data_IF_849380412196
#
_entry.id   IF_849380412196
#
_cell.length_a   1.000
_cell.length_b   1.000
_cell.length_c   1.000
_cell.angle_alpha   90.00
_cell.angle_beta   90.00
_cell.angle_gamma   90.00
#
_symmetry.space_group_name_H-M   'P 1'
#
loop_
_entity.id
_entity.type
_entity.pdbx_description
1 polymer ?
#
# COMPACT_ATOMS: atom_id res chain seq x y z
N UNK A 1 -12.24 -20.79 -13.10
CA UNK A 1 -12.30 -19.60 -13.37
C UNK A 1 -13.36 -19.28 -14.85
N UNK A 2 -13.18 -19.16 -15.20
CA UNK A 2 -14.05 -18.82 -16.70
C UNK A 2 -15.88 -18.46 -16.53
N UNK A 3 -16.76 -19.93 -15.68
CA UNK A 3 -17.88 -20.13 -15.45
C UNK A 3 -18.29 -19.13 -14.34
N UNK A 4 -16.99 -18.64 -13.27
CA UNK A 4 -17.36 -18.16 -12.12
C UNK A 4 -17.06 -16.30 -13.08
N UNK A 5 -16.19 -16.35 -13.54
CA UNK A 5 -16.15 -14.71 -14.33
C UNK A 5 -17.33 -14.29 -15.32
N UNK A 6 -18.13 -15.54 -16.29
CA UNK A 6 -19.42 -15.74 -17.14
C UNK A 6 -20.47 -15.28 -15.90
N UNK A 7 -20.23 -16.25 -14.64
CA UNK A 7 -22.01 -15.64 -13.87
C UNK A 7 -21.47 -13.96 -13.19
N UNK A 8 -19.97 -13.27 -12.81
CA UNK A 8 -20.10 -11.79 -12.68
C UNK A 8 -21.24 -11.00 -12.79
N UNK A 9 -21.19 -11.38 -14.64
CA UNK A 9 -21.39 -10.47 -15.78
C UNK A 9 -23.18 -10.96 -15.65
N UNK A 10 -23.37 -11.96 -15.62
CA UNK A 10 -24.91 -12.25 -15.55
C UNK A 10 -25.62 -11.67 -14.50
N UNK A 11 -25.22 -11.29 -13.43
CA UNK A 11 -25.43 -10.59 -11.74
C UNK A 11 -25.51 -8.91 -12.29
N UNK A 12 -26.62 -8.51 -12.39
CA UNK A 12 -27.31 -6.93 -12.59
C UNK A 12 -26.13 -6.21 -11.63
N UNK A 13 -26.36 -6.56 -10.25
CA UNK A 13 -25.86 -5.36 -9.72
C UNK A 13 -24.75 -5.49 -9.49
N UNK A 14 -24.09 -6.86 -9.89
CA UNK A 14 -22.58 -6.83 -8.95
C UNK A 14 -21.74 -6.10 -10.78
N UNK A 15 -22.22 -6.50 -11.84
CA UNK A 15 -22.10 -5.54 -12.91
C UNK A 15 -21.89 -4.25 -12.57
N UNK A 16 -22.78 -3.64 -11.94
CA UNK A 16 -23.29 -2.19 -11.72
C UNK A 16 -21.72 -1.80 -10.91
N UNK A 17 -21.51 -2.41 -9.71
CA UNK A 17 -20.47 -2.21 -9.21
C UNK A 17 -18.71 -2.07 -9.71
N UNK A 18 -18.85 -3.26 -10.53
CA UNK A 18 -17.60 -3.35 -10.80
C UNK A 18 -17.29 -1.94 -12.27
N UNK A 19 -18.40 -1.91 -13.04
CA UNK A 19 -18.76 -0.62 -13.85
C UNK A 19 -18.48 0.48 -13.18
N UNK A 20 -19.00 0.88 -12.34
CA UNK A 20 -18.82 1.76 -11.30
C UNK A 20 -17.04 2.17 -10.77
N UNK A 21 -16.88 1.13 -10.55
CA UNK A 21 -15.15 0.70 -10.10
C UNK A 21 -14.20 1.33 -11.22
N UNK A 22 -14.89 0.23 -12.12
CA UNK A 22 -14.24 0.67 -13.53
C UNK A 22 -14.10 2.09 -14.17
N UNK A 23 -14.96 2.54 -14.16
CA UNK A 23 -15.14 4.12 -14.23
C UNK A 23 -14.13 5.38 -13.23
N UNK A 24 -14.42 4.70 -12.17
CA UNK A 24 -13.40 5.70 -10.80
C UNK A 24 -12.05 5.58 -11.52
N UNK A 25 -11.74 4.64 -11.60
CA UNK A 25 -10.20 3.69 -12.13
C UNK A 25 -10.14 4.34 -13.16
N UNK A 26 -10.84 4.60 -14.40
CA UNK A 26 -10.65 5.66 -15.61
C UNK A 26 -10.33 7.26 -15.48
N UNK A 27 -11.41 7.61 -14.73
CA UNK A 27 -10.99 9.18 -13.70
C UNK A 27 -9.73 9.04 -13.33
N UNK A 28 -9.58 8.58 -11.75
CA UNK A 28 -8.24 8.51 -11.71
C UNK A 28 -7.07 8.69 -12.73
N UNK A 29 -7.00 7.72 -13.77
CA UNK A 29 -6.11 7.37 -14.70
C UNK A 29 -5.81 8.89 -15.28
N UNK A 30 -7.03 9.36 -15.76
CA UNK A 30 -7.36 10.67 -16.87
C UNK A 30 -6.03 11.72 -15.95
N UNK A 31 -6.61 11.87 -14.75
CA UNK A 31 -6.10 13.19 -13.72
C UNK A 31 -4.68 12.55 -13.72
N UNK A 32 -4.34 11.31 -13.74
CA UNK A 32 -2.78 11.31 -13.60
C UNK A 32 -1.91 12.17 -14.36
N UNK A 33 -2.54 12.29 -16.02
CA UNK A 33 -2.25 12.79 -17.05
C UNK A 33 -2.39 14.30 -17.40
N UNK A 34 -2.66 14.65 -16.12
CA UNK A 34 -3.37 16.24 -16.19
C UNK A 34 -1.94 17.16 -15.50
N UNK A 35 -1.27 18.35 -16.07
CA UNK A 35 -0.52 18.23 -15.74
C UNK A 35 -0.75 19.53 -14.43
N UNK A 36 -0.36 19.87 -13.55
CA UNK A 36 -0.38 21.02 -12.45
C UNK A 36 -0.67 22.34 -13.03
N UNK A 37 -0.92 23.38 -12.87
CA UNK A 37 -0.60 24.48 -13.44
C UNK A 37 0.70 25.06 -13.13
N UNK A 38 1.16 25.94 -14.39
CA UNK A 38 2.16 26.46 -14.20
C UNK A 38 3.36 25.72 -14.59
N UNK A 39 2.71 24.26 -14.68
CA UNK A 39 4.15 22.96 -15.31
C UNK A 39 4.58 23.27 -16.73
N UNK A 40 5.40 23.11 -17.11
CA UNK A 40 5.81 22.97 -18.51
C UNK A 40 6.00 21.41 -18.63
N UNK A 41 4.96 21.09 -19.33
CA UNK A 41 4.68 19.82 -19.57
C UNK A 41 6.17 19.26 -20.61
N UNK A 42 6.49 20.17 -21.48
CA UNK A 42 7.46 19.77 -22.37
C UNK A 42 8.95 19.74 -21.83
N UNK A 43 9.14 20.48 -21.09
CA UNK A 43 10.67 20.06 -20.10
C UNK A 43 9.89 19.51 -19.57
N UNK A 44 9.19 18.93 -18.56
CA UNK A 44 9.09 17.84 -18.01
C UNK A 44 9.19 16.06 -19.08
N UNK A 45 8.75 16.20 -19.92
CA UNK A 45 9.27 15.18 -20.76
C UNK A 45 10.56 15.03 -21.00
N UNK A 46 10.78 16.31 -22.02
CA UNK A 46 12.13 15.90 -22.39
C UNK A 46 13.28 15.72 -21.24
N UNK A 47 13.16 15.99 -19.72
CA UNK A 47 13.61 15.96 -18.72
C UNK A 47 13.62 14.08 -18.48
N UNK A 48 12.57 13.66 -18.31
CA UNK A 48 11.95 12.09 -18.27
C UNK A 48 13.14 11.48 -19.21
N UNK A 49 12.96 12.01 -20.43
CA UNK A 49 13.28 11.20 -21.98
C UNK A 49 15.02 10.92 -21.63
N UNK A 50 15.26 12.49 -20.49
CA UNK A 50 16.93 12.05 -20.84
C UNK A 50 17.33 11.27 -19.80
N UNK A 51 16.62 11.52 -18.77
CA UNK A 51 17.10 10.71 -16.98
C UNK A 51 15.81 9.27 -17.24
N UNK A 52 16.20 8.67 -17.54
CA UNK A 52 16.30 6.73 -17.73
C UNK A 52 16.77 6.58 -16.52
N UNK A 53 17.40 6.74 -15.45
CA UNK A 53 18.38 6.64 -13.73
C UNK A 53 17.79 7.42 -12.75
N UNK A 54 16.61 7.75 -12.18
CA UNK A 54 15.94 8.65 -10.96
C UNK A 54 16.46 7.46 -10.10
N UNK A 55 17.03 8.27 -8.97
CA UNK A 55 17.55 7.62 -7.29
C UNK A 55 16.34 6.93 -6.84
N UNK A 56 16.70 5.94 -6.42
CA UNK A 56 15.33 4.79 -5.89
C UNK A 56 14.34 5.46 -4.74
N UNK A 57 14.56 6.57 -4.12
CA UNK A 57 13.81 6.71 -3.19
C UNK A 57 12.15 7.72 -4.20
N UNK A 58 12.44 8.28 -5.22
CA UNK A 58 11.35 8.97 -5.66
C UNK A 58 10.65 8.17 -6.75
N UNK A 59 11.10 6.97 -7.18
CA UNK A 59 10.82 5.77 -7.92
C UNK A 59 10.09 4.96 -6.81
N UNK A 60 9.89 5.09 -5.83
CA UNK A 60 9.33 4.43 -4.92
C UNK A 60 7.60 4.98 -4.67
N UNK A 61 7.96 6.41 -4.39
CA UNK A 61 6.92 7.43 -4.52
C UNK A 61 6.17 7.55 -5.52
N UNK A 62 6.43 7.35 -6.80
CA UNK A 62 6.71 7.47 -7.95
C UNK A 62 5.55 6.46 -8.57
N UNK A 63 6.52 4.75 -8.22
CA UNK A 63 5.27 4.09 -8.11
C UNK A 63 3.94 3.84 -7.54
N UNK A 64 3.83 4.71 -6.88
CA UNK A 64 2.74 4.54 -5.71
C UNK A 64 1.71 6.16 -6.21
N UNK A 65 1.84 6.90 -6.94
CA UNK A 65 1.60 7.68 -7.90
C UNK A 65 1.29 7.31 -9.32
N UNK A 66 1.54 6.14 -9.61
CA UNK A 66 1.59 5.74 -10.90
C UNK A 66 1.57 6.27 -11.79
N UNK A 67 3.32 7.01 -11.43
CA UNK A 67 4.21 7.98 -12.76
C UNK A 67 3.55 9.50 -12.88
N UNK A 68 2.22 10.13 -12.03
CA UNK A 68 2.04 11.14 -11.86
C UNK A 68 2.76 12.06 -11.02
N UNK A 69 3.48 11.66 -10.19
CA UNK A 69 4.65 12.72 -9.56
C UNK A 69 5.78 13.01 -10.39
N UNK A 70 6.55 12.06 -10.91
CA UNK A 70 7.35 12.83 -11.75
C UNK A 70 6.93 13.39 -13.22
N UNK A 71 5.48 13.19 -13.21
CA UNK A 71 4.67 14.32 -14.56
C UNK A 71 4.35 15.85 -14.27
N UNK A 72 4.59 15.65 -12.59
CA UNK A 72 3.95 16.75 -12.06
C UNK A 72 2.23 16.83 -12.07
N UNK A 73 1.51 15.67 -12.67
CA UNK A 73 0.12 16.36 -12.60
C UNK A 73 -0.77 16.52 -11.34
N UNK A 74 -1.97 16.84 -11.17
CA UNK A 74 -3.03 17.24 -10.15
C UNK A 74 -2.43 16.10 -10.17
N UNK A 75 -2.80 14.56 -9.97
CA UNK A 75 -2.53 14.08 -8.69
C UNK A 75 -1.07 13.07 -8.65
N UNK A 76 0.07 14.04 -8.25
CA UNK A 76 1.57 13.80 -8.25
C UNK A 76 1.61 13.36 -6.74
N UNK A 77 0.55 13.79 -5.77
CA UNK A 77 1.14 13.23 -4.51
C UNK A 77 0.32 12.12 -4.61
N UNK A 78 -0.40 11.80 -5.59
CA UNK A 78 -1.31 10.12 -5.16
C UNK A 78 -2.09 10.00 -3.63
N UNK A 79 -2.05 9.05 -3.60
CA UNK A 79 -2.77 7.94 -2.15
C UNK A 79 -1.59 8.28 -1.05
N UNK A 80 -0.59 8.20 -0.77
CA UNK A 80 0.60 8.66 0.26
C UNK A 80 0.14 9.14 1.17
N UNK A 81 -0.56 10.81 1.10
CA UNK A 81 -0.90 11.40 2.19
C UNK A 81 -1.98 10.47 3.08
N UNK A 82 -3.05 9.77 2.43
CA UNK A 82 -3.81 9.33 3.06
C UNK A 82 -3.49 8.24 3.64
N UNK A 83 -2.93 7.35 3.32
CA UNK A 83 -2.49 5.81 3.80
C UNK A 83 -1.53 6.48 4.99
N UNK A 84 -0.39 7.36 4.71
CA UNK A 84 0.27 8.14 5.93
C UNK A 84 -0.56 8.80 7.12
N UNK A 85 -1.49 9.25 6.54
CA UNK A 85 -2.62 9.57 7.91
C UNK A 85 -3.09 8.91 8.21
N UNK A 86 -3.83 7.93 8.13
CA UNK A 86 -4.63 6.01 8.30
C UNK A 86 -3.56 5.47 9.39
N UNK A 87 -2.05 5.51 8.95
CA UNK A 87 -1.42 4.62 9.33
C UNK A 87 -1.19 5.43 10.99
N UNK A 88 -1.04 6.79 10.79
CA UNK A 88 -0.70 7.45 12.01
C UNK A 88 -1.96 7.84 12.71
N UNK A 89 -3.29 7.35 12.68
CA UNK A 89 -4.45 7.54 13.02
C UNK A 89 -4.55 6.15 13.83
N UNK A 90 -3.74 5.05 13.33
CA UNK A 90 -3.87 3.35 13.72
C UNK A 90 -3.16 3.92 14.51
N UNK A 91 -1.89 4.17 14.96
CA UNK A 91 -0.78 4.47 15.64
C UNK A 91 -1.39 5.16 16.89
N UNK A 92 -1.96 6.08 16.97
CA UNK A 92 -2.55 7.10 17.92
C UNK A 92 -3.82 6.40 19.02
N UNK A 93 -4.29 5.57 17.88
CA UNK A 93 -5.18 4.43 18.47
C UNK A 93 -4.22 3.84 20.15
N UNK A 94 -3.50 3.52 20.26
CA UNK A 94 -2.72 2.47 20.54
C UNK A 94 -2.11 3.68 21.63
N UNK A 95 -1.19 4.56 21.36
CA UNK A 95 -1.16 5.90 22.32
C UNK A 95 -2.22 6.35 23.25
N UNK A 96 -3.43 6.69 22.18
CA UNK A 96 -4.07 7.86 23.11
C UNK A 96 -5.49 6.88 23.26
N UNK A 97 -6.51 6.18 24.77
CA UNK A 97 -7.19 5.60 25.35
C UNK A 97 -8.43 6.62 24.31
N UNK A 98 -8.54 7.39 24.24
CA UNK A 98 -10.01 8.36 23.18
C UNK A 98 -9.65 7.64 21.58
N UNK A 99 -8.77 7.39 21.31
CA UNK A 99 -8.88 7.04 20.10
C UNK A 99 -9.57 5.33 20.22
N UNK A 100 -9.06 4.79 21.33
CA UNK A 100 -9.58 3.21 21.49
C UNK A 100 -10.90 2.90 21.74
N UNK A 101 -11.79 4.28 22.99
CA UNK A 101 -12.55 4.60 23.34
C UNK A 101 -14.00 4.47 21.66
N UNK A 102 -13.34 5.24 20.93
CA UNK A 102 -13.84 5.59 19.55
C UNK A 102 -14.19 4.44 18.52
N UNK A 103 -12.91 3.69 18.62
CA UNK A 103 -12.89 2.34 17.85
C UNK A 103 -13.83 1.19 18.49
N UNK A 104 -14.20 1.43 19.77
CA UNK A 104 -15.22 0.12 20.56
C UNK A 104 -16.39 0.67 20.18
N UNK A 105 -16.60 2.36 19.96
CA UNK A 105 -17.93 2.93 19.52
C UNK A 105 -18.73 2.22 18.30
N UNK A 106 -17.84 1.34 17.42
CA UNK A 106 -18.61 0.88 16.42
C UNK A 106 -18.68 1.97 15.40
N UNK A 107 -19.93 1.51 14.44
CA UNK A 107 -19.58 2.66 13.49
C UNK A 107 -19.71 3.76 13.42
N UNK A 108 -20.21 4.47 14.34
CA UNK A 108 -20.39 6.06 14.92
C UNK A 108 -19.16 5.81 15.80
N UNK A 109 -17.92 5.31 15.78
CA UNK A 109 -17.12 5.82 16.37
C UNK A 109 -16.06 6.07 14.96
N UNK A 110 -15.86 4.78 14.47
CA UNK A 110 -15.27 4.74 13.08
C UNK A 110 -15.53 5.92 12.14
N UNK A 111 -16.87 6.42 11.91
CA UNK A 111 -16.94 7.33 10.70
C UNK A 111 -16.72 9.00 11.57
N UNK A 112 -15.96 8.83 12.78
CA UNK A 112 -15.63 10.06 13.78
C UNK A 112 -13.36 9.52 12.96
N UNK A 113 -13.28 8.29 13.43
CA UNK A 113 -11.67 8.32 13.03
C UNK A 113 -11.34 8.45 11.22
N UNK A 114 -12.29 7.77 10.57
CA UNK A 114 -12.21 8.52 9.33
C UNK A 114 -12.31 9.93 8.94
N UNK A 115 -13.47 10.48 9.76
CA UNK A 115 -12.75 12.56 9.60
C UNK A 115 -11.74 12.62 10.11
N UNK A 116 -10.85 12.00 11.19
CA UNK A 116 -10.07 12.92 11.64
C UNK A 116 -8.80 12.54 10.22
N UNK A 117 -8.54 11.17 10.10
CA UNK A 117 -7.73 10.50 9.14
C UNK A 117 -7.49 11.67 8.01
N UNK A 118 -9.19 11.98 7.34
CA UNK A 118 -9.35 13.01 6.17
C UNK A 118 -8.47 14.57 6.84
N UNK A 119 -9.07 14.57 8.00
CA UNK A 119 -8.03 15.97 8.34
C UNK A 119 -6.57 15.97 8.37
N UNK A 120 -6.28 14.93 8.92
CA UNK A 120 -4.31 14.66 8.78
C UNK A 120 -4.00 14.78 7.32
N UNK A 121 -5.20 13.84 6.14
CA UNK A 121 -4.49 13.62 5.23
C UNK A 121 -4.46 15.24 4.13
N UNK A 122 -5.36 16.04 4.49
CA UNK A 122 -4.82 17.22 4.16
C UNK A 122 -4.21 17.77 4.57
N UNK A 123 -3.76 17.83 5.96
CA UNK A 123 -2.45 18.90 6.43
C UNK A 123 -1.72 18.30 6.05
N UNK A 124 -0.87 16.98 5.66
CA UNK A 124 -0.07 16.44 5.10
C UNK A 124 -0.03 16.29 3.91
N UNK A 125 -1.28 15.89 2.93
CA UNK A 125 -0.98 16.74 1.63
C UNK A 125 -0.21 18.50 1.06
N UNK A 126 -0.57 19.58 2.07
CA UNK A 126 -0.45 20.99 1.76
C UNK A 126 1.60 20.40 2.21
N UNK A 127 1.61 19.43 3.28
CA UNK A 127 3.03 19.66 3.63
C UNK A 127 4.10 19.32 2.75
N UNK A 128 3.73 18.05 1.81
CA UNK A 128 3.88 17.52 0.96
C UNK A 128 3.75 17.68 -0.68
N UNK A 129 2.69 18.62 -0.93
CA UNK A 129 2.69 19.43 -1.91
C UNK A 129 3.65 20.39 -1.95
N UNK A 130 4.02 21.31 -0.65
CA UNK A 130 5.14 22.38 -0.33
C UNK A 130 6.20 21.72 -0.66
N UNK A 131 6.85 20.99 -0.69
CA UNK A 131 8.12 19.96 -0.28
C UNK A 131 8.27 19.76 -1.80
N UNK A 132 7.05 19.14 -2.21
CA UNK A 132 7.21 18.56 -3.67
C UNK A 132 7.83 19.72 -5.28
N UNK A 133 6.86 20.80 -4.25
CA UNK A 133 7.21 22.34 -5.56
C UNK A 133 8.78 22.61 -5.54
N UNK A 134 8.86 22.91 -4.04
CA UNK A 134 10.10 23.30 -3.97
C UNK A 134 11.30 22.66 -4.35
N UNK A 135 11.52 21.28 -4.25
CA UNK A 135 12.17 19.95 -5.05
C UNK A 135 12.07 20.60 -6.58
N UNK A 136 10.89 20.74 -7.24
CA UNK A 136 10.70 20.99 -8.39
C UNK A 136 11.61 22.14 -8.77
N UNK A 137 11.10 23.46 -8.04
CA UNK A 137 11.81 24.48 -8.29
C UNK A 137 13.36 25.01 -8.35
N UNK A 138 14.10 23.88 -7.50
CA UNK A 138 15.38 23.29 -6.94
C UNK A 138 16.07 22.65 -8.15
N UNK A 139 15.34 22.06 -9.06
CA UNK A 139 16.15 21.23 -9.97
C UNK A 139 16.35 20.05 -9.72
N UNK A 140 16.50 19.30 -8.14
CA UNK A 140 16.56 18.25 -7.72
C UNK A 140 15.42 17.25 -7.64
N UNK A 141 14.51 17.13 -8.35
CA UNK A 141 13.68 16.30 -9.13
C UNK A 141 14.37 15.74 -9.91
N UNK A 142 15.44 15.70 -10.69
CA UNK A 142 15.99 15.16 -11.67
C UNK A 142 17.49 14.98 -11.12
N UNK A 143 18.35 14.78 -10.24
CA UNK A 143 19.75 14.68 -9.70
C UNK A 143 20.57 14.26 -10.76
N UNK A 144 20.26 13.61 -11.88
CA UNK A 144 21.62 13.05 -13.23
C UNK A 144 21.00 14.24 -14.24
N UNK A 145 20.46 15.33 -13.85
CA UNK A 145 20.07 16.56 -15.32
C UNK A 145 20.34 17.64 -14.51
N UNK A 146 21.06 17.78 -13.35
CA UNK A 146 21.18 18.72 -12.39
C UNK A 146 22.42 19.53 -13.46
N UNK A 147 22.02 21.46 -13.84
CA UNK A 147 22.38 21.86 -14.75
C UNK A 147 21.96 22.23 -16.80
N UNK A 148 21.28 21.20 -17.17
CA UNK A 148 20.42 21.59 -18.47
C UNK A 148 19.49 22.27 -18.01
N UNK A 149 19.36 23.32 -19.08
CA UNK A 149 18.26 24.64 -18.99
C UNK A 149 17.02 23.72 -19.16
N UNK A 150 16.89 22.76 -19.79
CA UNK A 150 15.40 21.84 -19.83
C UNK A 150 15.01 21.65 -18.82
N UNK A 151 15.82 21.29 -17.48
CA UNK A 151 15.33 20.35 -16.29
C UNK A 151 15.23 21.17 -15.01
N UNK A 152 15.84 22.25 -15.12
CA UNK A 152 16.03 23.87 -14.27
C UNK A 152 14.72 24.47 -14.51
N UNK A 153 14.35 24.52 -15.72
CA UNK A 153 12.68 25.30 -15.87
C UNK A 153 11.19 24.42 -16.00
N UNK A 154 11.49 23.61 -15.15
CA UNK A 154 10.10 23.07 -14.95
C UNK A 154 8.91 23.91 -14.36
N UNK A 155 9.07 24.85 -14.11
CA UNK A 155 7.85 25.83 -13.38
C UNK A 155 7.82 27.12 -14.12
N UNK A 156 6.84 27.48 -14.63
CA UNK A 156 7.26 29.05 -15.68
C UNK A 156 7.17 30.06 -15.26
N UNK A 157 6.31 30.13 -14.13
CA UNK A 157 6.08 31.09 -12.77
C UNK A 157 6.60 30.44 -11.68
N UNK A 158 7.48 31.37 -11.07
CA UNK A 158 8.21 31.40 -9.47
C UNK A 158 7.58 31.99 -8.70
N UNK A 159 6.26 33.09 -9.02
CA UNK A 159 5.81 33.87 -7.83
C UNK A 159 5.14 33.54 -6.96
N UNK A 160 5.16 34.00 -5.20
CA UNK A 160 4.46 33.41 -4.29
C UNK A 160 3.31 32.88 -4.46
N UNK A 161 1.78 33.76 -5.17
CA UNK A 161 0.53 32.87 -5.92
C UNK A 161 0.89 31.70 -6.86
N UNK A 162 1.40 31.76 -7.73
CA UNK A 162 1.80 30.50 -8.14
C UNK A 162 2.30 29.01 -7.62
N UNK A 163 3.11 29.22 -6.48
CA UNK A 163 3.33 28.72 -5.75
C UNK A 163 2.23 28.14 -4.94
N UNK A 164 1.52 29.03 -4.34
CA UNK A 164 0.08 28.39 -3.33
C UNK A 164 -0.61 27.99 -4.34
N UNK A 165 -1.39 28.42 -5.46
CA UNK A 165 -2.15 27.62 -6.31
C UNK A 165 -1.59 26.47 -7.04
N UNK A 166 -0.41 25.91 -7.10
CA UNK A 166 0.16 24.92 -6.98
C UNK A 166 -0.29 23.92 -5.94
N UNK A 167 0.17 24.40 -4.51
CA UNK A 167 0.08 23.80 -3.24
C UNK A 167 -1.68 22.99 -3.06
N UNK A 168 -2.24 24.36 -3.71
CA UNK A 168 -3.69 24.38 -3.53
C UNK A 168 -4.26 22.97 -4.35
N UNK A 169 -3.79 23.13 -5.94
CA UNK A 169 -4.04 21.86 -6.83
C UNK A 169 -3.82 20.75 -6.52
N UNK A 170 -2.94 20.53 -5.95
CA UNK A 170 -2.14 19.43 -5.48
C UNK A 170 -2.82 18.40 -4.11
N UNK A 171 -3.23 19.49 -3.27
CA UNK A 171 -3.58 19.16 -2.20
C UNK A 171 -5.39 18.72 -2.48
N UNK A 172 -5.80 19.89 -3.19
CA UNK A 172 -7.08 19.30 -3.57
C UNK A 172 -7.30 17.56 -4.68
N UNK A 173 -6.15 17.68 -5.47
CA UNK A 173 -5.94 16.39 -6.05
C UNK A 173 -5.82 14.96 -5.23
N UNK A 174 -5.02 15.40 -3.84
CA UNK A 174 -4.65 14.69 -3.01
C UNK A 174 -6.57 14.23 -2.62
N UNK A 175 -7.48 15.21 -2.18
CA UNK A 175 -8.75 15.02 -1.41
C UNK A 175 -9.67 14.31 -2.66
N UNK A 176 -9.43 14.97 -3.66
CA UNK A 176 -10.17 14.14 -4.68
C UNK A 176 -9.91 12.45 -4.96
N UNK A 177 -8.67 11.92 -5.21
CA UNK A 177 -7.96 10.27 -4.97
C UNK A 177 -8.91 9.51 -3.59
N UNK A 178 -8.85 10.53 -2.34
CA UNK A 178 -9.41 9.97 -0.92
C UNK A 178 -10.93 9.11 -1.14
N UNK A 179 -11.58 10.88 -1.98
CA UNK A 179 -12.89 10.93 -2.36
C UNK A 179 -13.57 9.60 -2.81
N UNK A 180 -12.48 9.32 -4.48
CA UNK A 180 -12.81 8.21 -5.28
C UNK A 180 -12.79 6.57 -4.51
N UNK A 181 -11.67 7.14 -3.73
CA UNK A 181 -11.64 5.69 -2.94
C UNK A 181 -12.32 5.48 -2.02
N UNK A 182 -12.96 6.31 -0.98
CA UNK A 182 -14.25 5.76 -0.48
C UNK A 182 -15.62 5.66 -1.13
N UNK A 183 -15.70 6.31 -1.78
CA UNK A 183 -16.48 5.99 -3.27
C UNK A 183 -16.48 5.05 -3.89
N UNK A 184 -15.44 4.10 -4.11
CA UNK A 184 -14.90 2.84 -4.24
C UNK A 184 -15.46 1.76 -3.06
N UNK A 185 -14.95 2.17 -2.07
CA UNK A 185 -15.24 1.24 -0.56
C UNK A 185 -16.68 1.16 -0.55
N UNK A 186 -17.68 2.51 -0.74
CA UNK A 186 -18.75 2.79 -0.79
C UNK A 186 -19.79 1.66 -1.16
N UNK A 187 -19.74 2.19 -2.79
CA UNK A 187 -20.67 1.41 -3.35
C UNK A 187 -19.78 0.50 -4.50
N UNK A 188 -18.41 0.58 -4.81
CA UNK A 188 -17.98 -0.26 -5.71
C UNK A 188 -17.66 -1.87 -4.59
N UNK A 189 -16.46 -2.53 -5.38
CA UNK A 189 -16.04 -3.91 -5.17
C UNK A 189 -15.00 -3.57 -4.45
N UNK A 190 -14.55 -4.12 -3.04
CA UNK A 190 -13.48 -4.05 -2.30
C UNK A 190 -12.84 -2.66 -1.82
N UNK A 191 -11.51 -2.82 -1.53
CA UNK A 191 -11.44 -1.23 -0.77
C UNK A 191 -10.64 -0.68 -1.27
N UNK A 192 -11.56 0.72 -1.91
CA UNK A 192 -11.19 1.92 -3.04
C UNK A 192 -9.94 1.94 -2.56
N UNK A 193 -8.99 2.10 -1.65
CA UNK A 193 -7.99 2.83 -1.61
C UNK A 193 -7.05 1.41 -2.17
N UNK A 194 -7.12 0.72 -1.61
CA UNK A 194 -6.11 -0.55 -2.28
C UNK A 194 -6.07 -0.94 -3.58
N UNK A 195 -7.13 -0.76 -3.98
CA UNK A 195 -7.51 -0.78 -5.97
C UNK A 195 -7.17 -0.11 -6.49
N UNK A 196 -7.12 1.63 -6.14
CA UNK A 196 -6.58 2.80 -6.42
C UNK A 196 -5.04 2.54 -6.54
N UNK A 197 -4.14 2.10 -5.50
CA UNK A 197 -2.89 1.99 -5.49
C UNK A 197 -2.67 0.15 -6.07
N UNK A 198 -2.97 -0.52 -6.42
CA UNK A 198 -2.99 -1.52 -7.43
C UNK A 198 -3.06 -0.95 -8.67
N UNK A 199 -3.92 0.31 -9.00
CA UNK A 199 -4.19 0.65 -10.46
C UNK A 199 -2.98 0.92 -10.87
N UNK A 200 -2.39 2.07 -9.77
CA UNK A 200 -0.66 3.34 -9.95
C UNK A 200 -0.06 1.88 -10.39
N UNK A 201 0.16 0.60 -9.48
CA UNK A 201 1.05 -0.36 -9.89
C UNK A 201 0.83 -0.80 -11.11
N UNK A 202 -0.76 -1.19 -11.41
CA UNK A 202 -0.56 -2.02 -12.39
C UNK A 202 -0.54 -1.80 -13.51
N UNK A 203 -0.26 0.05 -13.67
CA UNK A 203 -0.46 0.72 -15.22
C UNK A 203 0.67 0.61 -15.37
N UNK A 204 1.81 0.74 -14.50
CA UNK A 204 3.35 0.79 -15.11
C UNK A 204 4.10 0.09 -15.50
N UNK A 205 3.31 -1.17 -15.04
CA UNK A 205 3.80 -2.74 -15.37
C UNK A 205 4.35 -3.24 -16.99
N UNK A 206 3.42 -2.73 -17.85
CA UNK A 206 3.80 -2.61 -18.96
C UNK A 206 4.50 -1.88 -19.64
N UNK A 207 5.11 -0.57 -19.34
CA UNK A 207 5.56 0.23 -19.56
C UNK A 207 7.00 -0.19 -19.36
N UNK A 208 7.53 -0.30 -18.13
CA UNK A 208 8.39 -0.85 -17.68
C UNK A 208 8.89 -2.05 -17.88
N UNK A 209 8.52 -3.02 -18.20
CA UNK A 209 8.48 -4.13 -19.08
C UNK A 209 9.08 -4.30 -20.60
N UNK A 210 8.54 -3.13 -21.46
CA UNK A 210 9.17 -2.34 -22.70
C UNK A 210 10.12 -2.39 -22.39
N UNK A 211 10.73 -1.12 -21.68
CA UNK A 211 11.91 -0.50 -21.74
C UNK A 211 12.93 -1.78 -21.34
N UNK A 212 12.53 -2.94 -20.22
CA UNK A 212 13.35 -3.50 -20.05
C UNK A 212 14.32 -4.60 -21.55
N UNK A 213 12.83 -4.61 -22.24
CA UNK A 213 13.23 -5.09 -23.62
C UNK A 213 14.00 -4.72 -24.52
N UNK A 214 14.08 -3.28 -24.76
CA UNK A 214 14.68 -2.20 -25.74
C UNK A 214 16.23 -2.09 -24.48
N UNK A 215 16.31 -1.85 -23.81
CA UNK A 215 17.46 -1.68 -23.12
C UNK A 215 18.36 -2.59 -22.86
N UNK A 216 17.67 -3.59 -22.64
CA UNK A 216 18.60 -5.42 -22.53
C UNK A 216 18.22 -6.52 -23.20
N UNK A 217 17.69 -6.41 -24.16
CA UNK A 217 17.18 -7.75 -25.13
C UNK A 217 16.57 -8.18 -24.60
N UNK A 218 16.15 -9.08 -25.50
CA UNK A 218 14.92 -9.60 -25.29
C UNK A 218 15.03 -11.39 -24.80
N UNK A 219 16.20 -11.70 -24.35
CA UNK A 219 16.93 -12.55 -23.33
C UNK A 219 16.61 -12.03 -22.04
N UNK A 220 16.88 -11.28 -21.56
CA UNK A 220 16.54 -10.44 -20.12
C UNK A 220 15.12 -10.34 -19.88
N UNK A 221 14.40 -9.78 -20.73
CA UNK A 221 13.11 -9.68 -21.35
C UNK A 221 12.56 -10.54 -20.30
N UNK A 222 12.43 -11.64 -21.65
CA UNK A 222 12.16 -13.29 -21.05
C UNK A 222 12.25 -14.17 -19.72
N UNK A 223 13.44 -13.75 -19.21
CA UNK A 223 13.75 -14.14 -17.71
C UNK A 223 13.52 -13.58 -16.54
N UNK A 224 13.23 -11.90 -16.99
CA UNK A 224 12.70 -11.28 -16.44
C UNK A 224 10.76 -11.41 -15.80
N UNK A 225 10.30 -12.14 -17.00
CA UNK A 225 8.57 -12.13 -16.75
C UNK A 225 9.05 -13.58 -16.12
N UNK A 226 9.74 -14.65 -16.56
CA UNK A 226 9.72 -15.82 -16.17
C UNK A 226 9.75 -16.03 -14.03
N UNK A 227 10.77 -15.17 -14.03
CA UNK A 227 11.20 -14.69 -12.57
C UNK A 227 10.03 -14.41 -11.86
N UNK A 228 8.92 -13.30 -12.48
CA UNK A 228 8.29 -12.58 -11.84
C UNK A 228 7.01 -13.36 -11.90
N UNK A 229 6.34 -14.37 -12.77
CA UNK A 229 5.71 -15.69 -12.41
C UNK A 229 5.80 -16.91 -11.63
N UNK A 230 7.42 -16.76 -11.33
CA UNK A 230 7.66 -17.53 -10.26
C UNK A 230 7.50 -16.89 -9.16
N UNK A 231 8.11 -15.78 -8.49
CA UNK A 231 7.99 -14.56 -7.48
C UNK A 231 6.27 -14.61 -7.12
N UNK A 232 5.35 -14.49 -7.91
CA UNK A 232 3.91 -14.08 -7.98
C UNK A 232 3.08 -15.37 -7.29
N UNK A 233 3.32 -16.48 -8.31
CA UNK A 233 3.19 -18.07 -7.46
C UNK A 233 3.47 -18.23 -6.21
N UNK A 234 4.93 -17.81 -5.57
CA UNK A 234 5.34 -17.93 -4.62
C UNK A 234 4.42 -17.06 -3.15
N UNK A 235 4.58 -15.77 -3.49
CA UNK A 235 3.82 -15.06 -2.94
C UNK A 235 2.15 -15.31 -2.92
N UNK A 236 1.43 -15.97 -4.06
CA UNK A 236 0.08 -16.61 -3.68
C UNK A 236 -0.24 -17.54 -2.84
N UNK A 237 1.55 -18.32 -2.87
CA UNK A 237 1.02 -19.73 -1.72
C UNK A 237 1.36 -19.64 -0.76
N UNK A 238 2.21 -18.07 -0.51
CA UNK A 238 2.32 -17.57 1.32
C UNK A 238 0.80 -16.81 1.67
N UNK A 239 0.59 -16.12 0.62
CA UNK A 239 -0.69 -15.22 1.22
C UNK A 239 -1.97 -16.35 1.63
N UNK A 240 -1.66 -17.04 0.94
CA UNK A 240 -3.25 -17.82 1.16
C UNK A 240 -2.93 -19.29 2.44
N UNK A 241 -1.80 -19.44 2.64
CA UNK A 241 -1.38 -19.86 3.65
C UNK A 241 -2.13 -19.53 5.05
N UNK A 242 -2.83 -20.64 5.76
CA UNK A 242 -3.32 -20.06 6.83
C UNK A 242 -3.21 -21.20 7.88
N UNK A 243 -3.08 -21.35 9.61
CA UNK A 243 -3.28 -22.02 10.14
C UNK A 243 -4.54 -22.26 10.70
N UNK A 244 -5.39 -23.20 10.66
CA UNK A 244 -6.38 -23.61 11.20
C UNK A 244 -6.77 -23.98 12.44
N UNK A 245 -7.24 -23.20 13.73
CA UNK A 245 -7.30 -23.71 15.01
C UNK A 245 -9.08 -23.95 14.73
N UNK A 246 -9.17 -25.15 15.38
CA UNK A 246 -10.52 -25.93 15.47
C UNK A 246 -11.15 -25.15 16.62
N UNK A 247 -12.04 -24.90 16.35
CA UNK A 247 -13.16 -24.42 17.20
C UNK A 247 -14.23 -25.91 17.54
N UNK A 248 -14.76 -26.13 18.90
CA UNK A 248 -15.76 -26.64 18.96
C UNK A 248 -16.97 -25.54 19.48
N UNK A 249 -18.19 -25.75 18.93
CA UNK A 249 -19.63 -25.28 19.85
C UNK A 249 -20.45 -26.39 20.62
N UNK A 250 -20.85 -25.78 21.81
CA UNK A 250 -21.30 -26.95 22.42
C UNK A 250 -22.75 -27.34 22.00
N UNK A 251 -22.60 -28.46 21.63
CA UNK A 251 -24.24 -28.61 21.36
C UNK A 251 -25.15 -28.95 22.43
N UNK A 252 -26.28 -27.48 22.14
CA UNK A 252 -27.41 -27.88 22.53
C UNK A 252 -28.71 -28.75 22.85
N UNK A 253 -29.75 -29.94 23.50
CA UNK A 253 -29.97 -30.29 22.96
C UNK A 253 -32.07 -30.11 23.96
N UNK A 254 -32.27 -29.81 22.76
CA UNK A 254 -33.80 -29.50 23.08
C UNK A 254 -35.14 -30.53 23.04
N UNK A 255 -35.37 -31.22 24.20
CA UNK A 255 -36.21 -32.12 23.53
C UNK A 255 -35.36 -33.27 23.00
N UNK A 256 -36.07 -34.19 21.88
CA UNK A 256 -35.52 -35.12 21.26
C UNK A 256 -34.23 -34.44 19.96
N UNK A 257 -34.44 -33.14 20.00
CA UNK A 257 -33.79 -32.70 18.91
C UNK A 257 -32.28 -32.00 19.60
N UNK A 258 -31.36 -32.00 18.70
CA UNK A 258 -29.84 -32.08 19.02
C UNK A 258 -29.59 -30.31 18.36
N UNK A 259 -29.60 -29.42 18.67
CA UNK A 259 -29.05 -28.18 17.70
C UNK A 259 -27.53 -27.93 18.26
N UNK A 260 -27.14 -26.93 17.37
CA UNK A 260 -25.46 -26.75 17.21
C UNK A 260 -24.35 -28.26 17.32
N UNK A 261 -23.52 -27.67 17.14
CA UNK A 261 -22.47 -28.86 17.52
C UNK A 261 -21.47 -28.77 16.06
N UNK A 262 -21.74 -27.53 15.39
CA UNK A 262 -20.66 -27.22 13.91
C UNK A 262 -19.39 -27.08 14.35
N UNK A 263 -18.37 -28.31 13.94
CA UNK A 263 -17.28 -27.63 14.23
C UNK A 263 -16.70 -26.73 13.13
N UNK A 264 -16.04 -25.64 13.44
CA UNK A 264 -15.28 -24.55 13.00
C UNK A 264 -13.57 -24.24 13.49
N UNK A 265 -13.59 -23.29 12.48
CA UNK A 265 -11.90 -23.02 12.51
C UNK A 265 -11.69 -21.76 12.35
N UNK A 266 -10.69 -20.97 13.46
CA UNK A 266 -10.37 -19.31 13.32
C UNK A 266 -9.05 -19.59 12.22
N UNK A 267 -9.41 -19.02 10.94
CA UNK A 267 -8.38 -19.37 10.23
C UNK A 267 -6.78 -17.96 10.71
N UNK A 268 -5.91 -17.82 11.02
CA UNK A 268 -5.22 -17.54 11.25
C UNK A 268 -3.65 -17.39 10.14
N UNK A 269 -4.02 -16.31 9.15
CA UNK A 269 -2.76 -16.30 8.06
C UNK A 269 -1.65 -16.08 8.37
N UNK A 270 -0.52 -16.98 7.74
CA UNK A 270 0.74 -16.35 8.11
C UNK A 270 1.59 -15.06 7.71
N UNK A 271 0.98 -14.29 7.06
CA UNK A 271 0.73 -13.19 6.68
C UNK A 271 -0.77 -12.06 6.97
N UNK A 272 -0.42 -11.74 8.42
CA UNK A 272 -1.90 -11.45 8.59
C UNK A 272 -1.95 -9.77 8.69
N UNK A 273 -0.30 -8.92 8.57
CA UNK A 273 -0.23 -7.91 8.37
C UNK A 273 -0.81 -7.38 6.79
N UNK A 274 -0.57 -8.31 6.05
CA UNK A 274 -0.20 -8.08 4.84
C UNK A 274 0.80 -7.15 3.97
N UNK A 275 0.47 -6.25 3.24
CA UNK A 275 1.21 -5.49 2.81
C UNK A 275 1.90 -4.00 3.71
N UNK A 276 1.05 -3.70 4.57
CA UNK A 276 1.48 -2.43 5.17
C UNK A 276 2.26 -1.81 6.32
N UNK A 277 3.44 -3.52 6.76
CA UNK A 277 4.55 -2.71 7.19
C UNK A 277 5.80 -2.74 6.21
N UNK A 278 5.65 -3.12 5.28
CA UNK A 278 6.43 -2.64 4.12
C UNK A 278 6.31 -1.39 3.63
N UNK A 279 4.64 -0.91 3.68
CA UNK A 279 4.67 0.56 3.31
C UNK A 279 5.42 1.76 4.59
N UNK A 280 4.99 1.10 5.76
CA UNK A 280 5.66 1.62 7.18
C UNK A 280 6.96 2.02 6.74
N UNK A 281 7.26 0.95 6.67
CA UNK A 281 9.22 1.20 6.56
C UNK A 281 9.72 1.97 5.54
N UNK A 282 8.97 1.91 4.54
CA UNK A 282 9.54 3.14 2.89
C UNK A 282 8.95 4.29 3.46
N UNK A 283 8.02 4.28 4.07
CA UNK A 283 7.53 6.01 4.33
C UNK A 283 8.50 6.21 6.01
N UNK A 284 8.91 5.30 7.00
CA UNK A 284 9.84 6.14 7.32
C UNK A 284 11.00 6.34 7.33
N UNK A 285 11.71 5.38 6.38
CA UNK A 285 13.05 5.61 5.66
C UNK A 285 12.89 7.07 5.17
N UNK A 286 12.07 7.42 4.38
CA UNK A 286 11.56 8.35 3.47
C UNK A 286 12.00 9.95 4.02
N UNK A 287 11.86 9.94 4.98
CA UNK A 287 11.71 11.15 5.88
C UNK A 287 12.91 11.77 6.67
N UNK A 288 13.90 11.10 6.95
CA UNK A 288 14.98 11.02 6.83
C UNK A 288 16.15 12.11 5.88
N UNK A 289 15.67 11.22 4.36
CA UNK A 289 15.91 11.57 3.27
C UNK A 289 15.37 13.14 2.66
N UNK A 290 13.89 13.09 3.15
CA UNK A 290 13.22 14.33 3.01
C UNK A 290 13.71 15.35 3.67
N UNK A 291 14.11 15.28 5.35
CA UNK A 291 15.12 16.41 5.73
C UNK A 291 16.35 16.10 5.45
N UNK A 292 17.36 15.44 4.77
CA UNK A 292 18.68 16.15 4.62
C UNK A 292 18.27 16.80 3.10
N UNK A 293 17.07 16.80 2.43
CA UNK A 293 17.14 17.38 0.80
C UNK A 293 16.93 18.85 1.47
N UNK A 294 15.86 18.86 2.17
CA UNK A 294 15.79 20.63 2.52
C UNK A 294 16.66 21.71 3.02
N UNK A 295 17.95 20.28 3.57
CA UNK A 295 18.97 21.23 4.06
C UNK A 295 20.38 21.24 3.01
N UNK A 296 19.97 20.27 1.80
CA UNK A 296 20.64 21.12 1.23
C UNK A 296 21.22 22.48 0.74
N UNK A 297 22.96 23.18 0.78
CA UNK A 297 23.10 24.41 0.79
C UNK A 297 22.96 24.51 -0.77
N UNK A 298 21.81 25.79 -0.90
CA UNK A 298 22.56 26.01 -2.24
C UNK A 298 23.67 26.24 -3.09
N UNK A 299 23.61 26.03 -4.75
CA UNK A 299 24.73 25.74 -5.03
C UNK A 299 26.32 26.38 -5.26
N UNK A 300 27.25 25.52 -4.59
CA UNK A 300 28.67 26.10 -4.36
C UNK A 300 28.78 26.44 -2.48
N UNK A 301 28.31 25.79 -1.89
CA UNK A 301 28.63 25.15 -0.46
C UNK A 301 28.96 23.65 -0.43
N UNK A 302 29.55 23.54 0.60
CA UNK A 302 29.52 22.14 1.19
C UNK A 302 28.34 21.73 2.02
N UNK A 303 27.85 20.69 1.76
CA UNK A 303 26.79 20.14 2.35
C UNK A 303 27.43 19.66 3.81
N UNK A 304 26.46 19.91 5.13
CA UNK A 304 26.74 19.79 6.54
C UNK A 304 27.17 18.02 6.29
N UNK A 305 27.74 17.19 7.07
CA UNK A 305 28.54 15.94 7.16
C UNK A 305 27.53 15.12 7.40
N UNK A 306 26.01 15.55 8.30
CA UNK A 306 25.21 15.04 8.62
C UNK A 306 24.49 14.40 7.38
N UNK A 307 24.10 15.58 6.32
CA UNK A 307 23.16 15.62 5.35
C UNK A 307 23.98 14.84 4.24
N UNK A 308 25.30 14.75 4.20
CA UNK A 308 26.07 13.85 3.02
C UNK A 308 26.31 12.30 3.86
N UNK A 309 26.21 11.93 5.03
CA UNK A 309 25.77 10.62 5.77
C UNK A 309 24.69 10.15 5.38
N UNK A 310 23.38 10.93 5.62
CA UNK A 310 22.48 10.48 5.03
C UNK A 310 22.08 9.92 3.68
N UNK A 311 22.76 11.21 2.52
CA UNK A 311 22.05 10.55 0.74
C UNK A 311 23.24 9.91 1.04
N UNK A 312 24.39 9.18 1.31
CA UNK A 312 25.10 8.42 1.08
C UNK A 312 24.84 7.26 1.38
N UNK A 313 24.27 6.71 2.38
CA UNK A 313 23.85 5.84 2.85
C UNK A 313 22.12 5.60 3.66
N UNK A 314 21.22 6.71 3.21
CA UNK A 314 20.30 6.00 3.26
C UNK A 314 18.85 6.55 1.73
N UNK A 315 19.49 6.82 0.71
CA UNK A 315 19.38 7.50 -0.34
C UNK A 315 19.40 6.41 -1.39
N UNK A 316 20.49 5.79 -1.39
CA UNK A 316 20.47 4.40 -2.83
C UNK A 316 20.18 3.72 -2.08
N UNK A 317 19.37 2.66 -2.82
CA UNK A 317 18.78 1.70 -2.13
C UNK A 317 19.89 0.02 -1.98
N UNK A 318 20.98 0.19 -2.79
CA UNK A 318 21.71 -0.50 -3.07
C UNK A 318 23.13 -0.56 -2.12
N UNK A 319 22.78 0.57 -0.95
CA UNK A 319 23.29 0.58 0.31
C UNK A 319 23.22 -0.65 0.81
N UNK A 320 23.76 -1.50 1.74
CA UNK A 320 23.66 -2.47 2.49
C UNK A 320 22.97 -2.61 3.72
N UNK A 321 23.74 -0.95 4.75
CA UNK A 321 22.81 -0.19 5.63
C UNK A 321 21.36 -0.02 5.51
N UNK A 322 21.12 0.31 4.12
CA UNK A 322 19.77 0.51 3.68
C UNK A 322 19.16 -0.37 4.41
N UNK A 323 19.39 -1.58 3.28
CA UNK A 323 18.55 -3.18 3.08
C UNK A 323 18.09 -3.51 4.77
N UNK A 324 19.48 -2.99 5.57
CA UNK A 324 19.55 -4.05 6.57
C UNK A 324 18.28 -3.46 7.52
N UNK A 325 18.33 -2.07 7.30
CA UNK A 325 17.58 -1.18 8.10
C UNK A 325 15.87 -1.36 7.70
N UNK A 326 15.82 -1.40 6.31
CA UNK A 326 14.73 -1.52 6.04
C UNK A 326 13.95 -2.78 6.26
N UNK A 327 14.61 -4.10 6.75
CA UNK A 327 14.39 -5.30 6.49
C UNK A 327 13.91 -5.19 8.22
N UNK A 328 14.83 -4.73 8.92
CA UNK A 328 14.37 -5.35 10.56
C UNK A 328 13.04 -3.97 10.53
N UNK A 329 13.12 -2.80 10.11
CA UNK A 329 11.98 -2.05 10.16
C UNK A 329 10.46 -2.88 9.83
N UNK A 330 10.79 -3.35 8.17
CA UNK A 330 9.40 -4.36 8.21
C UNK A 330 8.86 -5.60 9.34
N UNK A 331 10.25 -6.33 9.97
CA UNK A 331 9.79 -7.11 10.57
C UNK A 331 9.30 -6.09 12.25
N UNK A 332 9.68 -5.31 12.42
CA UNK A 332 9.04 -4.52 13.60
C UNK A 332 8.08 -4.00 13.21
N UNK A 333 7.52 -3.71 12.74
CA UNK A 333 6.41 -3.20 12.18
C UNK A 333 5.03 -4.26 11.73
N UNK A 334 5.81 -5.31 10.98
CA UNK A 334 4.91 -6.71 11.32
C UNK A 334 4.41 -6.97 12.68
N UNK A 335 5.26 -7.31 13.84
CA UNK A 335 4.58 -7.61 14.77
C UNK A 335 3.81 -6.69 15.59
N UNK A 336 4.17 -5.29 15.61
CA UNK A 336 3.58 -4.40 15.84
C UNK A 336 2.23 -3.84 14.92
N UNK A 337 1.74 -4.08 13.80
CA UNK A 337 0.78 -4.26 13.64
C UNK A 337 -0.48 -5.34 13.51
N UNK A 338 0.86 -6.33 14.09
CA UNK A 338 -0.30 -7.84 14.11
C UNK A 338 -0.87 -7.75 15.80
N UNK A 339 -0.11 -7.18 16.78
CA UNK A 339 -0.46 -6.75 17.96
C UNK A 339 -1.42 -6.13 17.87
N UNK A 340 -1.70 -4.75 16.88
CA UNK A 340 -2.47 -4.17 17.26
C UNK A 340 -4.23 -4.80 16.28
N UNK A 341 -3.88 -5.45 15.43
CA UNK A 341 -5.32 -5.85 14.50
C UNK A 341 -5.67 -6.59 15.27
N UNK A 342 -4.89 -7.94 15.89
CA UNK A 342 -5.66 -8.99 16.47
C UNK A 342 -5.61 -9.12 18.02
N UNK A 343 -6.66 -8.72 18.68
CA UNK A 343 -6.81 -9.09 20.01
C UNK A 343 -6.49 -10.36 20.52
N UNK A 344 -6.08 -11.31 20.82
CA UNK A 344 -6.49 -12.40 21.71
C UNK A 344 -7.43 -12.42 22.59
N UNK A 345 -7.43 -11.67 24.00
CA UNK A 345 -8.41 -11.31 24.91
C UNK A 345 -9.91 -11.02 24.42
N UNK A 346 -9.98 -10.49 23.38
CA UNK A 346 -11.35 -10.02 22.97
C UNK A 346 -12.04 -11.27 22.12
N UNK A 347 -10.90 -12.08 21.17
CA UNK A 347 -11.28 -13.36 20.58
C UNK A 347 -11.87 -14.12 21.68
N UNK A 348 -11.13 -14.82 23.02
CA UNK A 348 -11.06 -15.89 23.30
C UNK A 348 -12.57 -15.17 24.67
N UNK A 349 -12.70 -14.09 24.35
CA UNK A 349 -13.85 -13.68 24.95
C UNK A 349 -15.18 -13.45 24.81
N UNK A 350 -14.93 -13.34 23.24
CA UNK A 350 -16.40 -13.46 22.39
C UNK A 350 -16.20 -14.99 22.21
N UNK A 351 -15.82 -15.81 21.81
CA UNK A 351 -15.85 -17.71 21.64
C UNK A 351 -16.55 -17.88 23.08
N UNK A 352 -15.91 -17.40 24.31
CA UNK A 352 -16.68 -18.07 25.42
C UNK A 352 -18.25 -17.30 25.46
N UNK A 353 -18.85 -15.93 25.15
CA UNK A 353 -20.03 -15.61 25.11
C UNK A 353 -20.61 -16.75 24.58
N UNK A 354 -20.47 -16.85 23.34
CA UNK A 354 -20.52 -17.91 21.98
C UNK A 354 -20.93 -19.69 22.68
N UNK A 355 -19.99 -19.66 23.70
CA UNK A 355 -20.13 -21.14 24.32
C UNK A 355 -18.95 -22.21 23.47
N UNK A 356 -18.25 -21.04 22.61
CA UNK A 356 -17.24 -22.03 21.84
C UNK A 356 -15.96 -22.77 22.57
N UNK A 357 -15.11 -23.46 22.38
CA UNK A 357 -13.93 -23.73 23.14
C UNK A 357 -12.70 -24.30 22.12
N UNK A 358 -11.57 -24.34 22.47
CA UNK A 358 -10.78 -25.03 21.32
C UNK A 358 -10.41 -26.88 22.55
N UNK A 359 -10.44 -27.54 21.54
CA UNK A 359 -10.37 -28.41 22.11
C UNK A 359 -8.75 -28.99 22.91
N UNK A 360 -8.93 -29.55 24.65
CA UNK A 360 -8.14 -29.39 25.30
C UNK A 360 -7.26 -27.96 25.96
N UNK A 361 -8.16 -26.84 25.93
CA UNK A 361 -8.07 -25.64 26.28
C UNK A 361 -9.38 -25.19 27.35
N UNK A 362 -9.22 -24.83 28.37
CA UNK A 362 -9.98 -24.02 28.86
C UNK A 362 -10.60 -22.66 28.42
N UNK A 363 -12.15 -21.99 28.03
CA UNK A 363 -12.44 -20.71 27.87
C UNK A 363 -11.92 -20.18 28.66
N UNK A 364 -11.53 -18.56 28.01
CA UNK A 364 -11.36 -17.60 28.80
C UNK A 364 -10.01 -16.98 28.67
N UNK A 365 -9.22 -17.42 30.20
CA UNK A 365 -7.99 -16.28 29.21
C UNK A 365 -6.75 -17.64 29.02
N UNK A 366 -6.53 -18.68 29.56
CA UNK A 366 -5.80 -19.74 28.61
C UNK A 366 -6.09 -19.90 27.10
N UNK A 367 -7.18 -19.59 26.77
CA UNK A 367 -7.31 -19.22 25.04
C UNK A 367 -6.95 -18.27 24.51
N UNK A 368 -7.08 -17.45 25.09
CA UNK A 368 -6.30 -15.92 25.18
C UNK A 368 -4.60 -16.08 24.54
N UNK A 369 -4.60 -16.69 25.56
CA UNK A 369 -2.54 -16.94 26.24
C UNK A 369 -2.28 -17.92 25.04
N UNK A 370 -3.18 -18.82 24.58
CA UNK A 370 -2.70 -20.26 23.86
C UNK A 370 -2.58 -19.56 22.32
N UNK A 371 -4.05 -18.68 21.76
CA UNK A 371 -3.93 -17.62 20.76
C UNK A 371 -2.87 -16.62 20.61
N UNK A 372 -1.98 -15.94 21.36
CA UNK A 372 -1.12 -15.23 21.34
C UNK A 372 0.22 -16.17 21.28
N UNK A 373 0.46 -17.19 21.56
CA UNK A 373 1.73 -18.15 21.85
C UNK A 373 1.27 -18.34 20.01
N UNK A 374 0.28 -18.59 19.45
CA UNK A 374 0.45 -19.30 17.86
C UNK A 374 0.68 -18.37 16.80
N UNK A 375 -0.24 -16.87 17.25
CA UNK A 375 0.24 -15.55 16.30
C UNK A 375 1.49 -15.25 16.97
N UNK A 376 2.53 -15.13 17.72
CA UNK A 376 3.63 -14.78 17.58
C UNK A 376 4.27 -15.97 16.93
N UNK A 377 4.07 -16.79 17.04
CA UNK A 377 4.68 -18.14 16.27
C UNK A 377 4.83 -18.05 15.09
N UNK A 378 3.49 -17.79 14.63
CA UNK A 378 3.52 -17.75 12.97
C UNK A 378 3.37 -16.46 12.71
N UNK A 379 3.42 -15.22 13.15
CA UNK A 379 4.21 -13.79 12.68
C UNK A 379 5.89 -13.92 12.25
N UNK A 380 6.33 -14.71 12.95
CA UNK A 380 7.88 -14.53 12.67
C UNK A 380 8.39 -14.93 11.22
N UNK A 381 7.72 -16.42 10.78
CA UNK A 381 7.95 -16.98 9.12
C UNK A 381 7.31 -15.69 8.52
N UNK A 382 6.23 -15.26 8.86
CA UNK A 382 5.82 -14.08 7.93
C UNK A 382 6.39 -12.82 7.82
N UNK A 383 6.96 -12.56 9.19
CA UNK A 383 7.55 -11.18 8.76
C UNK A 383 9.10 -11.40 7.95
N UNK A 384 9.55 -12.09 8.51
CA UNK A 384 10.74 -12.74 7.59
C UNK A 384 10.73 -12.84 6.10
N UNK A 385 8.76 -13.26 5.60
CA UNK A 385 9.01 -13.73 4.25
C UNK A 385 8.71 -12.11 3.88
N UNK A 386 7.86 -11.51 4.60
CA UNK A 386 7.66 -10.00 3.98
C UNK A 386 8.82 -9.29 3.25
N UNK A 387 10.15 -9.30 4.65
CA UNK A 387 11.05 -8.74 4.43
C UNK A 387 12.36 -8.97 3.12
N UNK A 388 12.23 -10.52 3.05
CA UNK A 388 12.52 -11.00 2.23
C UNK A 388 12.33 -10.70 0.59
N UNK A 389 11.05 -11.09 0.88
CA UNK A 389 10.28 -10.23 -0.96
C UNK A 389 10.77 -8.55 -0.83
N UNK A 390 10.14 -8.22 0.17
CA UNK A 390 10.67 -6.46 -0.07
C UNK A 390 12.36 -6.49 -0.72
N UNK A 391 13.09 -7.14 -0.27
CA UNK A 391 14.46 -7.04 -0.56
C UNK A 391 14.88 -7.17 -2.04
N UNK A 392 13.85 -8.29 -2.17
CA UNK A 392 14.33 -9.34 -3.55
C UNK A 392 14.66 -8.00 -5.08
N UNK A 393 14.30 -6.70 -4.79
CA UNK A 393 14.49 -5.78 -5.92
C UNK A 393 15.90 -5.08 -5.90
N UNK A 394 15.79 -4.77 -4.69
CA UNK A 394 16.89 -4.05 -3.70
C UNK A 394 18.60 -4.59 -4.28
N UNK A 395 18.57 -6.10 -4.02
CA UNK A 395 19.32 -7.22 -4.11
C UNK A 395 19.62 -7.42 -5.47
N UNK A 396 18.47 -7.38 -6.64
CA UNK A 396 19.01 -7.63 -7.82
C UNK A 396 19.62 -6.50 -8.55
N UNK A 397 18.82 -5.15 -8.00
CA UNK A 397 19.67 -3.80 -8.29
C UNK A 397 21.02 -3.90 -8.35
N UNK A 398 21.28 -4.55 -6.78
CA UNK A 398 23.24 -4.09 -6.14
C UNK A 398 23.66 -5.57 -7.33
N UNK A 399 23.32 -6.24 -7.71
CA UNK A 399 23.94 -7.32 -7.98
C UNK A 399 24.23 -7.68 -9.40
N UNK A 400 22.91 -6.76 -9.95
CA UNK A 400 22.71 -7.51 -11.70
C UNK A 400 22.88 -5.75 -12.45
N UNK A 401 23.27 -4.76 -11.20
CA UNK A 401 23.26 -3.74 -12.48
C UNK A 401 22.00 -3.22 -12.38
N UNK A 402 21.32 -4.13 -12.38
CA UNK A 402 19.31 -3.47 -12.91
C UNK A 402 19.25 -2.46 -12.86
N UNK A 403 18.99 -1.63 -14.04
CA UNK A 403 18.39 0.08 -14.02
C UNK A 403 16.72 -0.62 -13.15
N UNK A 404 16.85 1.54 -12.16
CA UNK A 404 15.53 0.92 -11.11
C UNK A 404 14.29 1.08 -12.11
N UNK A 405 13.91 0.09 -13.26
CA UNK A 405 13.15 0.14 -13.69
C UNK A 405 12.80 -1.65 -13.81
N UNK A 406 12.97 -2.13 -12.81
CA UNK A 406 12.39 -3.80 -12.32
C UNK A 406 11.18 -3.26 -11.92
N UNK A 407 9.95 -3.84 -12.99
CA UNK A 407 9.24 -3.81 -12.69
C UNK A 407 8.44 -4.80 -11.37
N UNK A 408 8.80 -5.62 -11.05
CA UNK A 408 8.95 -7.08 -9.78
C UNK A 408 9.29 -6.28 -8.71
N UNK A 409 9.38 -5.04 -8.03
CA UNK A 409 9.45 -4.27 -6.86
C UNK A 409 8.72 -5.59 -6.04
N UNK A 410 9.22 -5.55 -4.35
CA UNK A 410 8.78 -6.78 -3.41
C UNK A 410 7.35 -5.99 -3.11
N UNK A 411 7.60 -4.34 -2.84
CA UNK A 411 6.10 -3.91 -2.52
C UNK A 411 4.94 -3.98 -3.26
N UNK A 412 5.51 -4.06 -4.71
CA UNK A 412 4.65 -3.86 -5.90
C UNK A 412 4.05 -5.08 -6.11
N UNK A 413 4.41 -6.40 -5.74
CA UNK A 413 4.06 -7.69 -6.15
C UNK A 413 3.26 -7.97 -4.85
N UNK A 414 3.50 -7.40 -3.60
CA UNK A 414 2.71 -7.85 -2.79
C UNK A 414 1.70 -7.22 -3.04
N UNK A 415 1.68 -6.08 -3.19
CA UNK A 415 0.18 -4.92 -3.16
C UNK A 415 -0.71 -5.77 -4.47
N UNK A 416 0.24 -6.00 -5.63
CA UNK A 416 -0.46 -6.93 -6.45
C UNK A 416 -1.36 -8.15 -6.40
N UNK A 417 -0.78 -9.10 -5.80
CA UNK A 417 -1.33 -10.06 -5.52
C UNK A 417 -2.56 -10.28 -3.93
N UNK A 418 -1.88 -9.43 -3.07
CA UNK A 418 -2.62 -9.35 -1.86
C UNK A 418 -3.81 -8.57 -2.54
N UNK A 419 -3.99 -7.33 -3.00
CA UNK A 419 -5.66 -6.75 -3.24
C UNK A 419 -5.97 -7.55 -4.70
N UNK A 420 -5.33 -8.42 -5.58
CA UNK A 420 -6.14 -9.21 -6.14
C UNK A 420 -6.94 -10.50 -5.53
N UNK A 421 -6.22 -10.86 -4.53
CA UNK A 421 -6.38 -11.96 -3.94
C UNK A 421 -8.34 -11.77 -2.87
N UNK A 422 -7.82 -10.46 -2.25
CA UNK A 422 -8.57 -10.19 -1.75
C UNK A 422 -10.31 -9.52 -2.43
N UNK A 423 -10.02 -8.71 -3.52
CA UNK A 423 -11.14 -8.66 -4.56
C UNK A 423 -11.06 -9.78 -4.81
N UNK A 424 -11.11 -10.61 -5.32
CA UNK A 424 -11.32 -11.96 -6.14
C UNK A 424 -12.35 -12.95 -4.33
N UNK A 425 -11.76 -12.92 -3.65
CA UNK A 425 -12.19 -13.51 -2.32
C UNK A 425 -13.41 -12.56 -2.03
N UNK A 426 -13.69 -11.65 -1.81
CA UNK A 426 -14.96 -10.63 -1.85
C UNK A 426 -16.01 -10.54 -2.94
N UNK A 427 -15.38 -10.71 -4.29
CA UNK A 427 -16.53 -11.24 -5.61
C UNK A 427 -17.24 -12.54 -5.07
N UNK A 428 -16.55 -13.81 -4.53
CA UNK A 428 -16.40 -14.88 -4.19
C UNK A 428 -17.70 -14.29 -3.31
N UNK A 429 -18.10 -14.23 -1.86
CA UNK A 429 -18.60 -14.21 -0.85
C UNK A 429 -19.82 -13.62 -1.40
N UNK A 430 -19.73 -12.34 -2.17
CA UNK A 430 -20.97 -11.70 -2.36
C UNK A 430 -21.69 -12.70 -3.62
N UNK A 431 -20.82 -12.97 -4.27
CA UNK A 431 -21.96 -14.76 -5.25
C UNK A 431 -22.69 -15.49 -4.22
N UNK A 432 -21.54 -16.37 -3.36
CA UNK A 432 -22.36 -16.78 -2.44
C UNK A 432 -23.60 -16.28 -2.04
N UNK A 433 -23.60 -15.58 -0.77
CA UNK A 433 -24.75 -14.17 -0.81
C UNK A 433 -25.87 -14.74 -1.16
N UNK A 434 -25.83 -14.52 -2.37
CA UNK A 434 -26.84 -13.81 -3.08
C UNK A 434 -27.85 -15.70 -3.32
N UNK A 435 -27.07 -16.83 -3.91
CA UNK A 435 -26.94 -17.75 -4.43
C UNK A 435 -27.66 -18.93 -2.93
N UNK A 436 -27.81 -18.22 -1.64
CA UNK A 436 -28.75 -18.50 -0.70
C UNK A 436 -29.93 -17.86 -0.76
N UNK A 437 -29.91 -16.27 -1.47
CA UNK A 437 -31.01 -15.79 -1.38
C UNK A 437 -32.55 -16.09 -2.56
N UNK A 438 -31.59 -17.02 -3.43
CA UNK A 438 -32.49 -17.74 -4.59
C UNK A 438 -33.11 -18.98 -4.23
N UNK A 439 -32.08 -19.68 -2.78
CA UNK A 439 -33.09 -21.43 -2.37
C UNK A 439 -34.49 -20.61 -1.77
N UNK A 440 -34.04 -19.59 -0.84
CA UNK A 440 -35.46 -18.65 -0.01
C UNK A 440 -36.62 -18.60 -0.70
N UNK A 441 -36.49 -18.29 -1.88
CA UNK A 441 -37.71 -17.82 -2.96
C UNK A 441 -38.34 -19.12 -3.52
#
# INVERSE_FOLDING_TARGET
MFRAVARIFRTPDLRKKIGFTLALIALFRLGSFIPAPFVNFGNVQACLAKNSGTSGLYELVNLFSGGALLQLSIFALGIMPYITASIIVQLLRVVIPHFDTLYKEGQSGQARLTQYTRYLTIALGVLQSTTLITVARSGALFPTSVGTPECSALITNSSWYAILLMVITLTAGTGLIMWMGELITERGIGNGMSILIFTSIAARFPGSLWAIKQSKGFETFLFVILMGIVIMGLVVYVEQSQRRIPVQYAKRMVGRRTYGGNNTYIPIKVNMAGVVPVIFASSLLYLPALIAQFNQPAAGKAPAPWVTWITDNLRTGDNPLYMALYFLLIVGFTYFYVAITFNPEEVADNMKKYGGFIPGIRAGRPTAEYLDYVLTRVTLPGSIYLGLIALVPLIALGLFGANQNFPFGGASILIIVGVGLETVKQIDSQLQQRHYEGLLR
#
